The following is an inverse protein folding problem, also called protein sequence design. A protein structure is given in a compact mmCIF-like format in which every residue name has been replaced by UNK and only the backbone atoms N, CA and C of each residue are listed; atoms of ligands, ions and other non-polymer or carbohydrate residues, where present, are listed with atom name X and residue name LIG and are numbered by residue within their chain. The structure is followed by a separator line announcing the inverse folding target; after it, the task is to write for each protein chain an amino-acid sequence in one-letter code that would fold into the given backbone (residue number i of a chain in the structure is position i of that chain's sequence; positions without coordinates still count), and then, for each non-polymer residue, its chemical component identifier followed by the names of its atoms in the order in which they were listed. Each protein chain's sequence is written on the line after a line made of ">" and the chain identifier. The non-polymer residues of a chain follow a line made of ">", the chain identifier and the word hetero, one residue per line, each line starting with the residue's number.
data_IF_032885050329
#
_entry.id   IF_032885050329
#
_cell.length_a   1.000
_cell.length_b   1.000
_cell.length_c   1.000
_cell.angle_alpha   90.00
_cell.angle_beta   90.00
_cell.angle_gamma   90.00
#
_symmetry.space_group_name_H-M   'P 1'
#
loop_
_entity.id
_entity.type
_entity.pdbx_description
1 polymer ?
#
# COMPACT_ATOMS: atom_id res chain seq x y z
N UNK A 1 68.93 -9.85 43.61
CA UNK A 1 67.75 -9.81 44.01
C UNK A 1 67.69 -8.68 42.37
N UNK A 2 66.64 -9.14 41.59
CA UNK A 2 66.51 -8.34 40.33
C UNK A 2 65.24 -9.59 39.87
N UNK A 3 64.30 -10.02 40.68
CA UNK A 3 63.10 -10.64 39.76
C UNK A 3 61.68 -9.43 39.83
N UNK A 4 61.68 -8.07 40.36
CA UNK A 4 61.25 -7.01 40.57
C UNK A 4 60.75 -6.47 38.93
N UNK A 5 62.13 -5.97 38.27
CA UNK A 5 61.86 -5.41 37.65
C UNK A 5 61.29 -6.09 35.84
N UNK A 6 61.31 -7.29 36.00
CA UNK A 6 61.05 -7.67 34.16
C UNK A 6 59.72 -8.18 34.84
N UNK A 7 58.77 -8.53 35.94
CA UNK A 7 57.52 -8.96 36.48
C UNK A 7 56.97 -7.63 36.18
N UNK A 8 57.00 -6.57 36.73
CA UNK A 8 56.01 -4.89 36.34
C UNK A 8 56.59 -4.10 34.83
N UNK A 9 57.58 -4.72 34.10
CA UNK A 9 57.64 -4.56 32.54
C UNK A 9 56.49 -5.34 32.18
N UNK A 10 56.46 -6.62 32.15
CA UNK A 10 55.29 -7.65 31.72
C UNK A 10 53.92 -7.15 32.05
N UNK A 11 53.53 -6.58 33.16
CA UNK A 11 52.52 -6.18 33.18
C UNK A 11 51.96 -4.93 32.60
N UNK A 12 52.93 -3.95 32.39
CA UNK A 12 52.68 -2.55 32.11
C UNK A 12 52.38 -2.90 30.41
N UNK A 13 53.45 -3.81 29.84
CA UNK A 13 52.81 -4.22 28.46
C UNK A 13 51.59 -4.81 28.25
N UNK A 14 51.28 -5.96 28.88
CA UNK A 14 49.75 -6.67 29.18
C UNK A 14 48.65 -5.39 28.88
N UNK A 15 48.88 -4.53 29.82
CA UNK A 15 47.83 -3.80 30.18
C UNK A 15 48.06 -2.65 28.50
N UNK A 16 48.83 -2.55 28.00
CA UNK A 16 48.89 -1.62 26.99
C UNK A 16 48.42 -2.34 25.34
N UNK A 17 48.74 -3.18 25.33
CA UNK A 17 48.12 -4.55 24.62
C UNK A 17 46.33 -4.64 24.59
N UNK A 18 46.27 -4.88 25.93
CA UNK A 18 44.66 -4.79 26.21
C UNK A 18 44.18 -3.69 25.86
N UNK A 19 44.65 -2.61 25.99
CA UNK A 19 44.21 -1.21 25.71
C UNK A 19 43.63 -1.34 23.99
N UNK A 20 44.84 -1.05 23.31
CA UNK A 20 44.59 -1.09 22.27
C UNK A 20 43.58 -2.47 21.49
N UNK A 21 44.11 -3.71 22.51
CA UNK A 21 42.30 -4.65 21.91
C UNK A 21 41.10 -4.19 21.79
N UNK A 22 41.11 -3.51 23.26
CA UNK A 22 39.62 -2.94 23.26
C UNK A 22 39.35 -1.61 22.49
N UNK A 23 40.71 -0.78 22.11
CA UNK A 23 40.28 0.57 21.47
C UNK A 23 39.41 0.15 19.79
N UNK A 24 40.80 -1.36 19.34
CA UNK A 24 40.41 -2.10 18.25
C UNK A 24 38.94 -2.24 18.22
N UNK A 25 38.44 -3.14 18.92
CA UNK A 25 37.33 -4.18 19.43
C UNK A 25 35.97 -2.56 19.19
N UNK A 26 36.70 -1.60 19.68
CA UNK A 26 35.43 -0.24 19.89
C UNK A 26 35.08 0.09 18.87
N UNK A 27 36.34 0.49 17.95
CA UNK A 27 36.29 1.31 16.61
C UNK A 27 36.06 0.15 15.68
N UNK A 28 35.99 -1.23 15.90
CA UNK A 28 35.13 -2.00 14.93
C UNK A 28 33.76 -2.09 15.56
N UNK A 29 33.29 -2.04 16.47
CA UNK A 29 32.06 -2.41 16.77
C UNK A 29 31.26 -0.99 16.46
N UNK A 30 31.87 0.41 16.71
CA UNK A 30 31.27 1.39 16.47
C UNK A 30 31.30 1.74 15.23
N UNK A 31 31.60 1.37 14.21
CA UNK A 31 31.95 1.74 12.95
C UNK A 31 31.45 0.55 11.65
N UNK A 32 31.40 -0.31 12.18
CA UNK A 32 30.99 -1.23 11.13
C UNK A 32 29.39 -2.00 12.39
N UNK A 33 29.46 -2.79 13.82
CA UNK A 33 28.67 -2.76 14.02
C UNK A 33 27.18 -2.43 14.29
N UNK A 34 27.42 -1.00 15.03
CA UNK A 34 26.39 -0.16 15.37
C UNK A 34 25.74 -0.11 14.44
N UNK A 35 25.94 0.02 12.98
CA UNK A 35 24.98 0.42 12.00
C UNK A 35 23.86 -0.53 11.57
N UNK A 36 24.86 -1.68 11.49
CA UNK A 36 24.10 -3.39 11.25
C UNK A 36 23.03 -3.39 12.17
N UNK A 37 23.64 -3.46 13.08
CA UNK A 37 22.68 -3.91 14.19
C UNK A 37 21.30 -3.05 14.65
N UNK A 38 21.58 -1.37 13.99
CA UNK A 38 21.00 -0.04 14.26
C UNK A 38 19.62 -0.26 13.12
N UNK A 39 20.30 -1.01 12.05
CA UNK A 39 19.36 -1.13 10.99
C UNK A 39 18.16 -2.51 11.25
N UNK A 40 18.94 -3.78 11.56
CA UNK A 40 18.43 -4.58 12.20
C UNK A 40 17.15 -4.69 13.45
N UNK A 41 17.33 -4.17 14.18
CA UNK A 41 16.40 -3.93 15.10
C UNK A 41 15.41 -2.69 14.87
N UNK A 42 15.19 -1.46 14.18
CA UNK A 42 14.71 -0.60 13.57
C UNK A 42 13.83 -1.45 12.39
N UNK A 43 14.45 -2.36 11.79
CA UNK A 43 13.35 -3.04 10.67
C UNK A 43 12.32 -3.89 11.18
N UNK A 44 13.20 -4.59 12.60
CA UNK A 44 12.67 -5.29 13.21
C UNK A 44 11.15 -5.14 13.78
N UNK A 45 11.27 -3.87 14.55
CA UNK A 45 10.60 -2.77 15.48
C UNK A 45 9.54 -2.56 14.66
N UNK A 46 9.33 -1.92 13.05
CA UNK A 46 8.67 -1.41 12.07
C UNK A 46 8.16 -2.62 11.69
N UNK A 47 8.28 -3.96 11.65
CA UNK A 47 7.92 -5.16 10.74
C UNK A 47 6.48 -5.75 12.37
N UNK A 48 7.57 -5.53 13.50
CA UNK A 48 6.58 -5.83 14.55
C UNK A 48 5.64 -4.70 14.74
N UNK A 49 5.63 -3.68 14.09
CA UNK A 49 4.10 -2.51 14.34
C UNK A 49 3.62 -2.59 12.99
N UNK A 50 3.37 -2.97 12.09
CA UNK A 50 3.18 -3.34 10.62
C UNK A 50 2.53 -4.57 11.24
N UNK A 51 2.70 -5.47 11.77
CA UNK A 51 1.90 -6.91 12.02
C UNK A 51 1.24 -6.77 12.96
N UNK A 52 1.45 -6.30 14.27
CA UNK A 52 0.65 -5.36 15.14
C UNK A 52 -0.75 -4.80 15.06
N UNK A 53 -0.58 -3.86 13.96
CA UNK A 53 -1.58 -2.59 13.93
C UNK A 53 -2.29 -3.02 12.20
N UNK A 54 -1.36 -3.78 11.66
CA UNK A 54 -1.79 -4.55 9.92
C UNK A 54 -1.97 -2.99 9.11
N UNK A 55 -1.32 -1.80 9.70
CA UNK A 55 -1.45 -0.84 8.78
C UNK A 55 0.22 -0.74 8.64
N UNK A 56 0.32 -0.32 6.94
CA UNK A 56 1.70 -0.33 6.75
C UNK A 56 2.56 0.95 7.00
N UNK A 57 3.46 0.88 7.65
CA UNK A 57 4.66 2.00 7.73
C UNK A 57 4.90 2.85 6.75
N UNK A 58 4.89 4.62 7.17
CA UNK A 58 4.84 5.04 5.73
C UNK A 58 6.42 5.58 5.11
N UNK A 59 7.40 4.84 5.73
CA UNK A 59 8.64 4.54 5.39
C UNK A 59 8.53 4.00 4.12
N UNK A 60 7.37 3.06 4.07
CA UNK A 60 7.47 1.92 2.90
C UNK A 60 6.42 2.70 1.71
N UNK A 61 6.17 3.73 2.33
CA UNK A 61 5.12 5.05 1.21
C UNK A 61 5.85 5.83 0.36
N UNK A 62 5.52 5.63 -1.15
CA UNK A 62 6.56 6.77 -1.59
C UNK A 62 5.00 8.07 -1.76
N UNK A 63 5.42 9.24 -0.68
CA UNK A 63 4.90 10.25 -0.76
C UNK A 63 4.77 10.89 -2.02
N UNK A 64 3.67 11.43 -2.28
CA UNK A 64 3.23 12.14 -3.48
C UNK A 64 2.24 13.36 -3.32
N UNK A 65 2.52 14.44 -4.45
CA UNK A 65 1.70 15.79 -4.43
C UNK A 65 0.64 16.22 -5.86
N UNK A 66 1.39 15.03 -6.71
CA UNK A 66 1.18 15.49 -7.96
C UNK A 66 -0.62 15.40 -8.48
N UNK A 67 -0.96 14.60 -7.63
CA UNK A 67 -2.75 14.85 -7.81
C UNK A 67 -3.60 14.86 -6.42
N UNK A 68 -2.66 15.19 -5.35
CA UNK A 68 -3.43 15.18 -4.41
C UNK A 68 -2.36 14.95 -3.27
N UNK A 69 -2.55 15.18 -1.65
CA UNK A 69 -2.09 14.60 -0.65
C UNK A 69 -2.01 13.16 -0.66
N UNK A 70 -1.17 12.54 -0.90
CA UNK A 70 -1.07 10.85 -1.22
C UNK A 70 0.34 10.05 -1.34
N UNK A 71 -0.42 8.80 -2.30
CA UNK A 71 0.50 8.21 -2.37
C UNK A 71 0.75 7.76 -3.90
N UNK A 72 1.53 7.60 -4.53
CA UNK A 72 1.92 7.44 -6.07
C UNK A 72 2.55 5.96 -5.87
N UNK A 73 2.72 4.91 -4.91
CA UNK A 73 3.65 3.44 -5.04
C UNK A 73 4.40 3.66 -3.48
N UNK A 74 5.36 2.94 -3.44
CA UNK A 74 6.30 2.31 -2.26
C UNK A 74 7.62 2.81 -3.08
N UNK A 75 8.56 2.85 -1.34
CA UNK A 75 9.83 3.23 -1.71
C UNK A 75 10.27 2.24 -1.63
N UNK A 76 11.55 2.05 -2.12
CA UNK A 76 12.57 0.74 -2.42
C UNK A 76 12.74 -0.41 -0.96
N UNK A 77 12.98 0.61 0.49
CA UNK A 77 12.43 0.10 1.47
C UNK A 77 11.50 -1.24 1.94
N UNK A 78 10.11 -1.14 0.67
CA UNK A 78 9.48 -2.15 0.63
C UNK A 78 9.71 -3.34 -0.01
N UNK A 79 11.22 -3.72 -0.72
CA UNK A 79 11.29 -5.09 -1.17
C UNK A 79 13.15 -5.16 -0.23
N UNK A 80 12.48 -6.90 -0.45
CA UNK A 80 13.99 -7.42 -0.31
C UNK A 80 15.16 -7.33 -1.01
N UNK A 81 16.01 -7.39 -0.87
CA UNK A 81 17.58 -7.84 -1.72
C UNK A 81 17.21 -8.61 -3.06
N UNK A 82 16.70 -9.60 -2.75
CA UNK A 82 15.97 -10.10 -4.01
C UNK A 82 15.18 -9.13 -5.42
N UNK A 83 14.91 -8.32 -4.80
CA UNK A 83 13.29 -7.47 -5.22
C UNK A 83 12.33 -7.73 -5.32
N UNK A 84 11.65 -8.71 -4.49
CA UNK A 84 10.68 -9.73 -4.26
C UNK A 84 9.65 -8.21 -2.93
N UNK A 85 9.02 -8.09 -2.95
CA UNK A 85 8.14 -7.35 -2.42
C UNK A 85 7.70 -7.87 -0.60
N UNK A 86 8.11 -7.33 0.39
CA UNK A 86 8.03 -7.74 2.14
C UNK A 86 6.59 -8.82 2.08
N UNK A 87 6.40 -9.63 2.69
CA UNK A 87 5.00 -10.16 2.51
C UNK A 87 4.02 -9.43 3.20
N UNK A 88 4.13 -8.79 4.33
CA UNK A 88 3.14 -8.67 4.80
C UNK A 88 3.02 -7.13 4.26
N UNK A 89 3.40 -6.46 3.21
CA UNK A 89 3.00 -5.13 2.24
C UNK A 89 2.64 -5.78 0.92
N UNK A 90 2.36 -7.57 0.75
CA UNK A 90 1.03 -8.07 -0.16
C UNK A 90 0.26 -7.15 0.12
N UNK A 91 -0.87 -7.40 1.12
CA UNK A 91 -1.78 -6.63 1.52
C UNK A 91 -1.56 -5.34 2.03
N UNK A 92 -1.50 -4.34 1.41
CA UNK A 92 -1.24 -2.59 1.40
C UNK A 92 -2.36 -1.67 2.09
N UNK A 93 -2.48 -1.87 3.75
CA UNK A 93 -3.49 -1.54 4.47
C UNK A 93 -3.08 0.68 4.66
N UNK A 94 -3.71 1.13 3.97
CA UNK A 94 -2.89 2.76 4.28
C UNK A 94 -3.32 3.67 5.72
N UNK A 95 -2.60 3.75 6.51
CA UNK A 95 -2.22 4.73 7.05
C UNK A 95 -3.35 6.04 6.72
N UNK A 96 -3.56 6.75 8.30
CA UNK A 96 -4.58 8.11 7.85
C UNK A 96 -3.77 8.85 7.46
N UNK A 97 -2.87 8.84 7.74
CA UNK A 97 -1.36 9.77 7.74
C UNK A 97 -0.08 10.22 7.11
N UNK A 98 0.30 10.64 6.48
CA UNK A 98 1.95 10.12 6.11
C UNK A 98 1.97 11.48 6.60
N UNK A 99 3.66 11.63 6.67
CA UNK A 99 4.09 13.00 6.88
C UNK A 99 3.56 14.28 7.55
N UNK A 100 3.07 13.27 8.51
CA UNK A 100 2.01 14.65 9.34
C UNK A 100 0.70 14.89 9.07
N UNK A 101 0.40 14.68 7.74
CA UNK A 101 -0.80 15.06 7.30
C UNK A 101 -1.60 13.96 6.66
N UNK A 102 -2.90 14.81 6.25
CA UNK A 102 -3.84 13.12 5.92
C UNK A 102 -3.16 12.59 4.65
N UNK A 103 -3.74 11.46 4.75
CA UNK A 103 -3.42 10.67 3.67
C UNK A 103 -4.57 10.47 3.18
N UNK A 104 -4.96 11.78 1.38
CA UNK A 104 -6.04 11.84 1.15
C UNK A 104 -6.17 11.14 -0.30
N UNK A 105 -4.99 11.17 -0.79
CA UNK A 105 -5.15 10.51 -2.43
C UNK A 105 -4.19 8.80 -2.44
N UNK A 106 -4.82 8.31 -3.26
CA UNK A 106 -3.95 6.63 -4.46
C UNK A 106 -3.51 7.89 -5.70
N UNK A 107 -2.99 8.03 -6.20
CA UNK A 107 -2.73 8.56 -7.27
C UNK A 107 -1.71 6.86 -8.40
N UNK A 108 -2.45 6.28 -8.76
CA UNK A 108 -2.57 5.21 -9.51
C UNK A 108 -1.36 5.75 -11.50
N UNK A 109 -2.24 6.98 -11.58
CA UNK A 109 -1.94 7.30 -12.65
C UNK A 109 -0.17 7.60 -12.54
N UNK A 110 0.42 8.25 -11.48
CA UNK A 110 1.71 8.55 -11.89
C UNK A 110 2.50 7.51 -10.84
N UNK A 111 2.10 6.02 -10.92
CA UNK A 111 2.77 4.97 -10.47
C UNK A 111 3.62 4.51 -10.74
N UNK A 112 3.40 4.11 -12.11
CA UNK A 112 4.34 3.22 -12.97
C UNK A 112 4.35 1.97 -11.90
N UNK A 113 5.66 1.67 -12.12
CA UNK A 113 6.00 0.06 -11.39
C UNK A 113 5.90 0.09 -9.83
N UNK A 114 5.80 1.09 -9.35
CA UNK A 114 5.67 1.73 -7.83
C UNK A 114 5.18 0.79 -6.78
N UNK A 115 3.56 -0.05 -7.18
CA UNK A 115 3.20 -1.15 -7.03
C UNK A 115 3.47 -2.56 -6.99
N UNK A 116 4.36 -2.74 -7.70
CA UNK A 116 5.07 -4.07 -7.61
C UNK A 116 4.81 -4.91 -6.45
N UNK A 117 4.09 -6.22 -6.97
CA UNK A 117 4.50 -7.37 -5.76
C UNK A 117 2.97 -7.01 -4.52
N UNK A 118 2.41 -5.90 -4.95
CA UNK A 118 0.97 -5.83 -3.71
C UNK A 118 -0.21 -6.44 -4.72
N UNK A 119 -0.51 -7.21 -3.53
CA UNK A 119 -1.57 -7.94 -3.80
C UNK A 119 -3.29 -7.20 -3.61
N UNK A 120 -3.06 -6.18 -2.59
CA UNK A 120 -4.23 -6.02 -2.12
C UNK A 120 -4.22 -4.20 -1.73
N UNK A 121 -4.76 -3.55 -2.02
CA UNK A 121 -4.72 -2.27 -1.36
C UNK A 121 -5.94 -1.81 -0.44
N UNK A 122 -5.60 -2.22 0.45
CA UNK A 122 -7.18 -1.12 1.51
C UNK A 122 -6.75 0.21 1.74
N UNK A 123 -7.80 1.01 1.73
CA UNK A 123 -8.06 2.75 1.56
C UNK A 123 -8.17 3.22 2.98
N UNK A 124 -7.96 4.08 3.34
CA UNK A 124 -7.77 4.79 4.78
C UNK A 124 -9.12 5.59 4.66
N UNK A 125 -9.34 6.09 6.02
CA UNK A 125 -10.81 6.75 6.47
C UNK A 125 -10.60 8.11 5.62
N UNK A 126 -9.47 8.78 5.79
CA UNK A 126 -9.35 10.28 4.91
C UNK A 126 -9.12 10.09 3.58
N UNK A 127 -8.74 9.14 3.38
CA UNK A 127 -8.95 8.85 1.45
C UNK A 127 -10.39 9.15 1.18
N UNK A 128 -10.04 10.20 0.23
CA UNK A 128 -11.40 10.60 -0.80
C UNK A 128 -10.97 10.89 -2.28
N UNK A 129 -9.96 10.89 -2.69
CA UNK A 129 -9.60 10.62 -4.22
C UNK A 129 -8.75 9.21 -4.66
N UNK A 130 -9.16 9.14 -5.69
CA UNK A 130 -8.32 7.60 -6.59
C UNK A 130 -8.14 8.36 -8.18
N UNK A 131 -7.02 7.63 -8.70
CA UNK A 131 -7.02 7.79 -10.36
C UNK A 131 -6.84 7.00 -10.93
N UNK A 132 -7.35 7.22 -11.98
CA UNK A 132 -7.22 6.36 -13.44
C UNK A 132 -5.67 4.91 -12.98
N UNK A 133 -5.98 4.15 -13.08
CA UNK A 133 -4.69 2.88 -13.49
C UNK A 133 -4.18 2.61 -15.08
N UNK A 134 -5.06 3.63 -16.06
CA UNK A 134 -4.49 3.73 -17.20
C UNK A 134 -3.08 3.70 -17.33
N UNK A 135 -1.85 4.70 -16.49
CA UNK A 135 -0.60 4.31 -16.60
C UNK A 135 0.22 3.55 -15.26
N UNK A 136 -0.75 2.64 -14.82
CA UNK A 136 -0.19 1.49 -13.64
C UNK A 136 0.46 0.47 -14.62
N UNK A 137 1.69 0.14 -14.27
CA UNK A 137 2.39 -1.17 -14.50
C UNK A 137 2.51 -1.71 -13.96
N UNK A 138 1.81 -2.47 -12.83
CA UNK A 138 1.84 -3.10 -11.65
C UNK A 138 0.44 -3.95 -11.98
N UNK A 139 1.00 -5.38 -12.79
CA UNK A 139 -0.35 -6.40 -12.59
C UNK A 139 -0.58 -7.37 -11.29
N UNK A 140 0.41 -7.01 -10.26
CA UNK A 140 0.23 -8.09 -9.49
C UNK A 140 -1.13 -7.70 -8.19
N UNK A 141 -1.24 -6.36 -8.59
CA UNK A 141 -3.02 -5.78 -7.29
C UNK A 141 -4.09 -6.36 -7.96
N UNK A 142 -4.67 -7.14 -7.43
CA UNK A 142 -5.74 -7.58 -7.67
C UNK A 142 -6.82 -7.78 -6.89
N UNK A 143 -6.56 -6.79 -5.63
CA UNK A 143 -7.86 -5.97 -5.04
C UNK A 143 -7.65 -4.70 -4.76
N UNK A 144 -8.52 -3.86 -4.36
CA UNK A 144 -8.99 -2.32 -4.46
C UNK A 144 -9.87 -2.28 -2.93
N UNK A 145 -9.60 -2.13 -1.87
CA UNK A 145 -10.66 -1.95 -1.13
C UNK A 145 -10.72 -0.85 -0.56
N UNK A 146 -11.84 -0.19 -0.60
CA UNK A 146 -12.23 1.06 -0.77
C UNK A 146 -13.15 1.78 0.23
N UNK A 147 -13.69 0.70 1.19
CA UNK A 147 -15.29 0.48 1.88
C UNK A 147 -14.95 1.42 3.00
N UNK A 148 -14.03 1.62 3.48
CA UNK A 148 -13.52 3.02 4.90
C UNK A 148 -13.34 3.64 3.79
N UNK A 149 -13.80 4.30 3.11
CA UNK A 149 -12.90 5.72 2.54
C UNK A 149 -13.95 6.43 1.95
N UNK A 150 -13.27 7.67 2.12
CA UNK A 150 -14.42 9.01 1.42
C UNK A 150 -14.56 9.41 0.25
N UNK A 151 -13.75 8.44 -0.99
CA UNK A 151 -14.01 8.68 -2.21
C UNK A 151 -15.39 8.49 -2.43
N UNK A 152 -15.83 9.54 -3.39
CA UNK A 152 -17.42 9.99 -4.12
C UNK A 152 -17.08 9.82 -4.94
N UNK A 153 -15.69 9.69 -6.11
CA UNK A 153 -16.26 9.23 -7.45
C UNK A 153 -14.95 8.99 -8.09
N UNK A 154 -14.14 7.96 -8.48
CA UNK A 154 -13.62 7.29 -9.41
C UNK A 154 -12.81 8.40 -10.27
N UNK A 155 -12.64 9.54 -9.64
CA UNK A 155 -11.84 10.22 -11.34
C UNK A 155 -13.11 10.88 -12.63
N UNK A 156 -12.09 11.25 -13.13
CA UNK A 156 -13.10 12.26 -14.32
C UNK A 156 -13.75 11.13 -15.45
N UNK A 157 -12.60 9.87 -15.72
CA UNK A 157 -13.18 9.09 -16.86
C UNK A 157 -11.91 7.71 -16.43
N UNK A 158 -12.71 6.64 -16.83
CA UNK A 158 -11.90 5.60 -16.99
C UNK A 158 -10.98 4.58 -16.19
N UNK A 159 -11.48 4.50 -14.69
CA UNK A 159 -10.84 4.19 -13.28
C UNK A 159 -10.00 2.88 -13.16
N UNK A 160 -10.49 2.09 -13.94
CA UNK A 160 -9.81 0.59 -14.32
C UNK A 160 -10.05 0.25 -16.16
N UNK A 161 -10.47 1.35 -16.81
CA UNK A 161 -10.42 1.03 -18.39
C UNK A 161 -8.96 0.17 -18.66
N UNK A 162 -9.15 -0.93 -19.35
CA UNK A 162 -8.04 -1.78 -20.59
C UNK A 162 -7.10 -2.19 -19.25
N UNK A 163 -7.62 -2.05 -17.85
CA UNK A 163 -6.78 -2.96 -16.55
C UNK A 163 -7.32 -4.18 -16.59
N UNK A 164 -5.73 -5.24 -16.85
CA UNK A 164 -5.94 -6.81 -16.61
C UNK A 164 -5.41 -7.80 -15.27
N UNK A 165 -5.12 -6.85 -14.42
CA UNK A 165 -4.98 -7.13 -12.92
C UNK A 165 -6.27 -7.45 -11.73
N UNK A 166 -6.99 -6.14 -11.71
CA UNK A 166 -7.87 -5.79 -10.45
C UNK A 166 -9.08 -6.19 -10.73
N UNK A 167 -9.37 -7.27 -10.43
CA UNK A 167 -10.43 -8.59 -10.38
C UNK A 167 -11.56 -7.99 -9.35
N UNK A 168 -11.35 -7.30 -7.88
CA UNK A 168 -12.11 -7.01 -6.81
C UNK A 168 -12.39 -5.50 -6.67
N UNK A 169 -13.05 -4.81 -6.62
CA UNK A 169 -13.64 -3.48 -6.40
C UNK A 169 -14.72 -3.18 -5.64
N UNK A 170 -14.48 -2.83 -3.90
CA UNK A 170 -14.99 -2.63 -2.97
C UNK A 170 -15.38 -1.03 -2.92
N UNK A 171 -16.20 -0.12 -2.87
CA UNK A 171 -16.55 1.39 -3.13
C UNK A 171 -17.57 1.30 -1.35
N UNK A 172 -17.02 2.64 -0.73
CA UNK A 172 -16.98 2.71 0.48
C UNK A 172 -18.39 3.47 0.19
N UNK A 173 -19.18 3.76 1.63
CA UNK A 173 -20.47 4.68 1.90
C UNK A 173 -20.89 6.18 1.17
N UNK A 174 -20.06 6.40 0.86
CA UNK A 174 -19.96 7.94 0.76
C UNK A 174 -19.63 8.24 -0.96
N UNK A 175 -19.64 6.74 -1.47
CA UNK A 175 -19.58 6.96 -2.74
C UNK A 175 -20.96 7.00 -3.58
N UNK A 176 -20.99 8.03 -4.93
CA UNK A 176 -22.17 8.37 -5.67
C UNK A 176 -21.76 8.71 -6.96
N UNK A 177 -20.93 8.61 -7.57
CA UNK A 177 -20.58 8.51 -9.11
C UNK A 177 -19.49 7.64 -9.43
N UNK A 178 -19.26 7.16 -10.77
CA UNK A 178 -18.99 5.93 -11.80
C UNK A 178 -17.68 6.78 -12.66
N UNK A 179 -18.41 8.26 -12.70
CA UNK A 179 -17.82 8.61 -13.73
C UNK A 179 -17.89 8.28 -15.35
N UNK A 180 -16.99 8.32 -16.50
CA UNK A 180 -17.49 8.12 -17.41
C UNK A 180 -16.39 6.69 -17.88
N UNK A 181 -17.72 5.30 -18.45
CA UNK A 181 -16.78 4.23 -18.66
C UNK A 181 -15.49 3.65 -17.53
N UNK A 182 -16.01 3.59 -16.44
CA UNK A 182 -14.77 3.38 -15.38
C UNK A 182 -14.19 1.96 -15.48
N UNK A 183 -15.20 0.61 -16.05
CA UNK A 183 -14.70 -0.60 -16.13
C UNK A 183 -14.46 -1.04 -17.39
N UNK A 184 -14.77 -0.05 -18.56
CA UNK A 184 -14.09 -0.32 -19.92
C UNK A 184 -13.06 -1.51 -20.28
N UNK A 185 -13.54 -2.69 -20.75
CA UNK A 185 -12.31 -3.72 -21.05
C UNK A 185 -11.61 -4.02 -19.76
N UNK A 186 -12.37 -3.89 -18.44
CA UNK A 186 -11.13 -4.09 -17.40
C UNK A 186 -11.60 -5.63 -17.34
N UNK A 187 -10.74 -6.64 -16.46
CA UNK A 187 -11.54 -8.33 -15.63
C UNK A 187 -11.51 -8.23 -14.60
N UNK A 188 -12.01 -7.09 -14.35
CA UNK A 188 -13.24 -6.52 -12.66
C UNK A 188 -14.21 -8.03 -12.99
N UNK A 189 -13.69 -8.86 -11.75
CA UNK A 189 -14.59 -9.71 -11.51
C UNK A 189 -15.98 -10.04 -10.80
N UNK A 190 -15.69 -8.76 -9.47
CA UNK A 190 -16.44 -8.16 -8.35
C UNK A 190 -16.55 -6.69 -8.11
N UNK A 191 -17.51 -6.14 -7.80
CA UNK A 191 -17.68 -5.09 -7.40
C UNK A 191 -18.69 -5.46 -6.37
N UNK A 192 -18.21 -4.69 -5.26
CA UNK A 192 -19.28 -4.31 -4.31
C UNK A 192 -19.27 -2.88 -3.64
N UNK A 193 -20.51 -2.56 -3.76
CA UNK A 193 -20.70 -0.96 -3.21
C UNK A 193 -21.44 -0.93 -2.08
N UNK A 194 -21.32 -0.21 -1.03
CA UNK A 194 -21.41 -0.02 0.16
C UNK A 194 -22.55 1.53 0.80
N UNK A 195 -22.61 1.85 -0.48
CA UNK A 195 -23.53 3.68 -0.42
C UNK A 195 -24.74 2.69 -0.03
N UNK A 196 -25.33 3.75 0.61
CA UNK A 196 -27.14 3.67 0.37
C UNK A 196 -27.39 4.72 0.19
N UNK A 197 -27.27 5.50 -0.36
CA UNK A 197 -27.30 7.14 -1.53
C UNK A 197 -26.97 6.44 -3.06
N UNK A 198 -28.30 7.41 -3.64
CA UNK A 198 -28.29 6.97 -4.98
C UNK A 198 -27.13 7.42 -5.91
N UNK A 199 -27.10 6.87 -6.72
CA UNK A 199 -25.67 7.07 -7.63
C UNK A 199 -25.79 8.01 -8.99
N UNK A 200 -25.59 8.52 -9.22
CA UNK A 200 -26.17 9.44 -10.27
C UNK A 200 -26.02 9.76 -11.57
N UNK A 201 -24.91 8.75 -11.60
CA UNK A 201 -24.70 8.26 -13.29
C UNK A 201 -24.17 6.70 -13.59
N UNK A 202 -25.24 6.03 -13.46
CA UNK A 202 -25.48 4.73 -13.32
C UNK A 202 -25.08 4.34 -14.76
N UNK A 203 -25.69 4.73 -15.81
CA UNK A 203 -25.54 4.71 -17.45
C UNK A 203 -23.99 4.33 -17.66
N UNK A 204 -23.79 5.75 -17.41
CA UNK A 204 -21.94 6.14 -17.45
C UNK A 204 -20.86 4.99 -17.24
N UNK A 205 -21.41 4.45 -15.95
CA UNK A 205 -20.32 3.76 -15.18
C UNK A 205 -21.04 1.97 -15.80
N UNK A 206 -22.32 1.95 -16.41
CA UNK A 206 -22.56 0.44 -16.45
C UNK A 206 -22.95 0.24 -17.87
N UNK A 207 -22.56 1.32 -19.12
CA UNK A 207 -23.25 1.26 -20.63
C UNK A 207 -21.96 0.32 -20.74
N UNK A 208 -20.72 0.35 -20.35
CA UNK A 208 -19.61 0.28 -20.94
C UNK A 208 -18.58 -0.89 -20.38
N UNK A 209 -19.71 -1.85 -19.14
CA UNK A 209 -18.93 -2.63 -19.08
C UNK A 209 -18.87 -4.06 -19.36
N UNK A 210 -17.90 -4.97 -19.75
CA UNK A 210 -17.93 -6.52 -20.16
C UNK A 210 -19.09 -7.11 -19.48
N UNK A 211 -20.04 -7.11 -20.53
CA UNK A 211 -21.33 -8.44 -20.13
C UNK A 211 -20.99 -9.69 -19.86
N UNK A 212 -21.96 -9.90 -18.30
CA UNK A 212 -22.08 -11.09 -17.65
C UNK A 212 -20.45 -11.92 -17.71
N UNK A 213 -19.82 -10.96 -16.84
CA UNK A 213 -18.26 -11.19 -15.91
C UNK A 213 -18.42 -10.36 -14.45
N UNK A 214 -19.11 -9.56 -14.50
CA UNK A 214 -19.28 -8.84 -12.94
C UNK A 214 -20.43 -9.41 -12.25
N UNK A 215 -19.91 -10.05 -11.03
CA UNK A 215 -20.83 -9.64 -9.70
C UNK A 215 -20.55 -8.93 -9.40
N UNK A 216 -22.03 -8.25 -9.04
CA UNK A 216 -22.29 -7.09 -8.26
C UNK A 216 -22.62 -7.18 -6.99
N UNK A 217 -22.44 -6.88 -5.67
CA UNK A 217 -22.93 -7.16 -4.59
C UNK A 217 -23.18 -5.11 -4.32
N UNK A 218 -24.63 -5.68 -3.67
CA UNK A 218 -25.13 -3.84 -2.97
C UNK A 218 -26.18 -4.38 -2.64
N UNK A 219 -26.47 -2.73 -1.66
CA UNK A 219 -27.34 -2.50 -0.58
C UNK A 219 -28.67 -2.60 -1.07
N UNK A 220 -29.73 -3.39 -0.60
CA UNK A 220 -30.86 -3.25 -0.93
C UNK A 220 -32.00 -1.54 -1.25
N UNK A 221 -31.67 -1.10 -1.08
CA UNK A 221 -31.22 0.42 -0.62
C UNK A 221 -31.55 0.93 -2.49
N UNK A 222 -30.57 0.29 -3.21
CA UNK A 222 -29.80 0.79 -4.59
C UNK A 222 -30.65 0.15 -5.60
N UNK A 223 -31.71 -0.75 -5.06
CA UNK A 223 -32.32 -1.89 -5.86
C UNK A 223 -33.08 -1.35 -7.24
N UNK A 224 -34.14 -0.30 -7.11
CA UNK A 224 -34.60 0.06 -7.99
C UNK A 224 -34.19 0.59 -8.67
N UNK A 225 -32.84 1.42 -8.44
CA UNK A 225 -32.25 2.43 -9.63
C UNK A 225 -31.47 1.26 -10.07
N UNK A 226 -31.11 0.36 -9.60
CA UNK A 226 -29.93 -0.45 -10.71
C UNK A 226 -30.35 -2.18 -11.66
N UNK A 227 -32.33 -2.00 -11.15
CA UNK A 227 -33.36 -3.02 -12.23
C UNK A 227 -32.74 -3.03 -13.29
N UNK A 228 -32.58 -1.39 -14.38
CA UNK A 228 -32.58 -1.11 -15.70
C UNK A 228 -31.18 -2.39 -16.00
N UNK A 229 -30.37 -2.44 -15.31
CA UNK A 229 -28.73 -2.77 -15.46
C UNK A 229 -28.36 -3.91 -14.56
N UNK A 230 -29.44 -4.60 -14.40
CA UNK A 230 -29.25 -6.36 -13.69
C UNK A 230 -28.36 -6.91 -14.92
N UNK A 231 -29.17 -7.29 -16.16
CA UNK A 231 -29.01 -7.96 -16.90
C UNK A 231 -27.60 -7.58 -17.91
N UNK A 232 -26.36 -6.59 -17.33
CA UNK A 232 -25.51 -6.51 -17.68
C UNK A 232 -24.35 -7.25 -16.83
N UNK A 233 -25.15 -7.35 -16.01
CA UNK A 233 -24.15 -8.30 -14.95
C UNK A 233 -24.61 -9.83 -14.96
N UNK A 234 -22.87 -10.25 -14.11
CA UNK A 234 -23.39 -12.19 -14.43
C UNK A 234 -24.65 -12.48 -13.21
N UNK A 235 -24.34 -12.03 -11.97
CA UNK A 235 -25.10 -11.59 -11.07
C UNK A 235 -25.75 -10.51 -10.04
N UNK A 236 -26.67 -10.06 -9.51
CA UNK A 236 -26.63 -9.11 -8.79
C UNK A 236 -26.67 -9.67 -7.52
N UNK A 237 -26.44 -9.27 -6.47
CA UNK A 237 -26.60 -9.91 -5.02
C UNK A 237 -27.15 -8.70 -3.85
N UNK A 238 -28.33 -8.66 -3.45
CA UNK A 238 -29.07 -7.65 -2.79
C UNK A 238 -29.07 -7.89 -1.30
N UNK A 239 -28.36 -7.26 -0.42
CA UNK A 239 -28.16 -7.60 0.99
C UNK A 239 -28.55 -6.41 1.21
#
# INVERSE_FOLDING_TARGET
>A
MTNGSSQGLFVVVAIVIFGIFVLISYLLFKDTLKPSLSGVFSDSLGQSTDYLTGVANQEYLNFSTTNGIGINGLTSSAYNEDGSIKSNLKTLVLPNTIRGKDLKTIDFNNSGTRFQGVEKIVGNSNLNRVTSTANMRSDTILELDFSKTKVTNLGVQYFLRDNTSIKKLTLGEHFTSFGYAPFQNSVLEELTLTNKTSITDLSDGFMAIPRNQITLNAPKELKEQLKSYESRFKVVNYY
#
